data_IF_350809343288
#
_entry.id   IF_350809343288
#
_cell.length_a   1.000
_cell.length_b   1.000
_cell.length_c   1.000
_cell.angle_alpha   90.00
_cell.angle_beta   90.00
_cell.angle_gamma   90.00
#
_symmetry.space_group_name_H-M   'P 1'
#
loop_
_entity.id
_entity.type
_entity.pdbx_description
1 polymer ?
#
# COMPACT_ATOMS: atom_id res chain seq x y z
N UNK A 1 25.97 10.10 -7.46
CA UNK A 1 24.97 10.77 -8.70
C UNK A 1 23.92 11.79 -7.70
N UNK A 2 23.56 12.73 -8.54
CA UNK A 2 22.34 13.26 -8.03
C UNK A 2 21.13 12.31 -7.90
N UNK A 3 20.59 12.90 -6.96
CA UNK A 3 18.84 12.10 -6.37
C UNK A 3 17.68 12.74 -7.57
N UNK A 4 17.34 11.67 -8.16
CA UNK A 4 16.32 11.74 -8.92
C UNK A 4 14.63 11.92 -7.89
N UNK A 5 13.78 12.35 -8.31
CA UNK A 5 13.08 12.40 -7.53
C UNK A 5 11.59 13.06 -8.41
N UNK A 6 10.70 11.23 -9.07
CA UNK A 6 9.82 11.49 -9.81
C UNK A 6 8.75 11.85 -9.04
N UNK A 7 8.26 12.72 -9.32
CA UNK A 7 6.83 13.67 -8.85
C UNK A 7 5.68 13.64 -9.52
N UNK A 8 4.62 13.24 -8.84
CA UNK A 8 3.36 12.86 -9.50
C UNK A 8 2.19 14.04 -8.68
N UNK A 9 2.11 14.83 -9.47
CA UNK A 9 1.29 15.86 -8.74
C UNK A 9 -0.19 15.54 -8.94
N UNK A 10 -1.04 15.08 -10.17
CA UNK A 10 -1.75 14.81 -10.28
C UNK A 10 -1.82 13.70 -11.21
N UNK A 11 -1.37 12.32 -10.21
CA UNK A 11 -1.45 10.99 -10.85
C UNK A 11 -2.81 10.79 -11.39
N UNK A 12 -3.02 10.05 -12.78
CA UNK A 12 -4.27 9.47 -13.33
C UNK A 12 -4.97 8.16 -12.58
N UNK A 13 -3.76 7.63 -12.47
CA UNK A 13 -3.41 6.25 -11.58
C UNK A 13 -2.56 6.12 -10.70
N UNK A 14 -2.63 5.56 -9.15
CA UNK A 14 -1.64 5.38 -8.24
C UNK A 14 -2.32 3.77 -7.64
N UNK A 15 -1.87 2.89 -8.09
CA UNK A 15 -2.44 1.76 -7.31
C UNK A 15 -1.04 0.98 -6.84
N UNK A 16 -1.54 -0.42 -6.14
CA UNK A 16 -0.75 -1.65 -5.61
C UNK A 16 -1.69 -2.72 -6.56
N UNK A 17 -0.69 -3.61 -7.13
CA UNK A 17 -0.99 -4.40 -7.69
C UNK A 17 0.03 -5.76 -7.52
N UNK A 18 0.39 -6.84 -8.32
CA UNK A 18 0.97 -7.90 -8.18
C UNK A 18 1.28 -8.36 -9.68
N UNK A 19 2.51 -9.42 -10.03
CA UNK A 19 2.79 -10.02 -11.12
C UNK A 19 3.25 -11.41 -10.32
N UNK A 20 2.26 -12.46 -10.69
CA UNK A 20 2.79 -13.82 -10.42
C UNK A 20 1.55 -14.58 -9.92
N UNK A 21 1.91 -15.88 -8.89
CA UNK A 21 1.02 -16.46 -8.84
C UNK A 21 0.52 -16.43 -7.48
N UNK A 22 -0.08 -16.47 -6.41
CA UNK A 22 -0.40 -16.57 -5.06
C UNK A 22 0.71 -17.12 -4.60
N UNK A 23 1.64 -16.55 -3.34
CA UNK A 23 2.41 -17.77 -2.67
C UNK A 23 3.96 -17.01 -3.39
N UNK A 24 3.96 -16.67 -4.42
CA UNK A 24 4.83 -16.65 -5.40
C UNK A 24 4.99 -14.95 -6.35
N UNK A 25 4.05 -14.11 -5.52
CA UNK A 25 4.00 -12.88 -6.28
C UNK A 25 5.08 -11.76 -5.99
N UNK A 26 4.85 -10.99 -6.55
CA UNK A 26 5.83 -9.55 -6.72
C UNK A 26 5.65 -8.46 -6.48
N UNK A 27 4.86 -7.52 -5.51
CA UNK A 27 4.25 -6.95 -5.35
C UNK A 27 4.89 -5.30 -5.89
N UNK A 28 4.01 -4.33 -6.86
CA UNK A 28 4.36 -3.21 -7.10
C UNK A 28 3.63 -2.39 -7.00
N UNK A 29 4.18 -0.79 -6.14
CA UNK A 29 3.16 0.63 -6.58
C UNK A 29 3.67 0.93 -8.01
N UNK A 30 2.22 1.86 -8.78
CA UNK A 30 2.77 1.48 -10.19
C UNK A 30 1.77 3.23 -10.26
N UNK A 31 2.36 4.33 -10.56
CA UNK A 31 2.21 5.80 -10.76
C UNK A 31 1.79 6.16 -12.11
N UNK A 32 1.15 6.57 -12.85
CA UNK A 32 0.45 6.94 -14.27
C UNK A 32 0.29 8.74 -14.04
N UNK A 33 0.56 9.29 -14.69
CA UNK A 33 0.43 10.82 -15.00
C UNK A 33 0.63 11.14 -16.72
N UNK A 34 -0.35 11.30 -17.20
CA UNK A 34 -0.03 11.56 -18.49
C UNK A 34 0.82 10.17 -19.27
N UNK A 35 1.40 10.54 -20.26
CA UNK A 35 2.27 9.10 -20.82
C UNK A 35 3.33 8.73 -19.55
N UNK A 36 3.50 9.16 -18.82
CA UNK A 36 4.49 8.46 -17.65
C UNK A 36 4.07 7.50 -16.82
N UNK A 37 4.72 6.47 -16.85
CA UNK A 37 4.19 5.76 -15.91
C UNK A 37 5.22 4.77 -14.77
N UNK A 38 5.27 4.93 -13.83
CA UNK A 38 6.53 4.67 -12.93
C UNK A 38 6.22 3.52 -12.23
N UNK A 39 6.84 1.90 -12.00
CA UNK A 39 6.73 1.10 -11.54
C UNK A 39 7.27 0.77 -10.21
N UNK A 40 7.39 0.88 -8.57
CA UNK A 40 8.59 0.24 -7.63
C UNK A 40 8.13 -0.99 -7.39
N UNK A 41 8.88 -1.55 -7.40
CA UNK A 41 8.95 -2.94 -6.36
C UNK A 41 8.75 -2.87 -4.54
N UNK A 42 7.97 -3.71 -3.86
CA UNK A 42 7.76 -3.46 -2.57
C UNK A 42 7.78 -4.47 -2.01
N UNK A 43 7.76 -4.65 -0.60
CA UNK A 43 6.92 -5.57 0.28
C UNK A 43 5.55 -5.70 0.84
N UNK A 44 5.13 -7.13 0.43
CA UNK A 44 3.72 -7.17 0.94
C UNK A 44 3.37 -6.13 2.49
N UNK A 45 4.17 -6.51 3.29
CA UNK A 45 4.17 -6.14 4.51
C UNK A 45 4.44 -4.51 4.61
N UNK A 46 5.12 -3.96 3.78
CA UNK A 46 4.93 -2.69 3.17
C UNK A 46 3.96 -1.97 2.80
N UNK A 47 2.81 -2.68 1.79
CA UNK A 47 2.15 -2.24 1.08
C UNK A 47 1.11 -2.50 2.37
N UNK A 48 1.19 -2.96 3.25
CA UNK A 48 0.22 -3.28 4.56
C UNK A 48 -0.19 -2.13 5.65
N UNK A 49 1.33 -1.58 5.86
CA UNK A 49 1.96 -0.74 6.97
C UNK A 49 1.51 0.47 6.09
N UNK A 50 1.72 0.59 4.73
CA UNK A 50 1.31 1.68 3.92
C UNK A 50 -0.35 2.03 4.12
N UNK A 51 -0.73 1.06 3.62
CA UNK A 51 -2.27 1.17 3.67
C UNK A 51 -3.10 1.75 4.79
N UNK A 52 -2.66 1.05 6.10
CA UNK A 52 -2.71 0.91 7.32
C UNK A 52 -2.63 2.86 7.99
N UNK A 53 -1.04 3.22 7.85
CA UNK A 53 -1.25 4.62 8.01
C UNK A 53 -1.80 5.43 7.08
N UNK A 54 -1.80 5.53 6.10
CA UNK A 54 -2.11 6.29 5.12
C UNK A 54 -4.25 6.00 5.76
N UNK A 55 -4.87 5.15 5.93
CA UNK A 55 -5.84 5.37 6.72
C UNK A 55 -5.92 5.93 7.88
N UNK A 56 -5.01 5.42 8.70
CA UNK A 56 -4.49 6.86 10.09
C UNK A 56 -4.38 8.68 9.75
N UNK A 57 -4.05 8.45 8.91
CA UNK A 57 -3.46 9.57 8.42
C UNK A 57 -4.93 10.34 7.54
N UNK A 58 -5.97 9.62 7.42
CA UNK A 58 -6.48 10.77 6.65
C UNK A 58 -8.41 10.61 7.81
N UNK A 59 -8.27 9.63 8.64
CA UNK A 59 -9.03 10.05 9.96
C UNK A 59 -8.32 11.77 10.75
N UNK A 60 -6.70 11.78 10.96
CA UNK A 60 -6.23 12.79 11.52
C UNK A 60 -6.33 14.05 10.70
N UNK A 61 -6.00 14.34 9.57
CA UNK A 61 -6.89 15.00 8.49
C UNK A 61 -7.84 15.88 8.97
N UNK A 62 -9.13 15.12 8.71
CA UNK A 62 -10.07 14.73 8.65
C UNK A 62 -10.95 15.29 9.89
N UNK A 63 -10.14 15.49 11.30
CA UNK A 63 -10.50 16.03 12.87
C UNK A 63 -9.54 17.02 12.77
N UNK A 64 -8.53 17.11 12.85
CA UNK A 64 -7.61 18.26 12.80
C UNK A 64 -7.36 19.04 11.78
N UNK A 65 -7.82 18.80 10.66
CA UNK A 65 -7.63 19.98 9.24
C UNK A 65 -9.12 20.38 9.06
N UNK A 66 -10.20 19.50 9.58
CA UNK A 66 -11.37 19.56 8.84
C UNK A 66 -11.35 19.05 7.15
N UNK A 67 -10.57 18.68 6.47
CA UNK A 67 -10.58 17.76 5.54
C UNK A 67 -11.63 17.08 5.42
N UNK A 68 -12.22 17.13 3.42
CA UNK A 68 -13.31 16.55 3.42
C UNK A 68 -12.59 14.71 2.82
N UNK A 69 -12.76 14.07 3.75
CA UNK A 69 -12.60 12.85 3.63
C UNK A 69 -13.80 11.77 3.65
N UNK A 70 -13.72 11.01 2.47
CA UNK A 70 -15.26 10.41 2.41
C UNK A 70 -15.13 9.00 3.29
N UNK A 71 -15.83 8.77 3.73
CA UNK A 71 -16.07 7.44 4.23
C UNK A 71 -15.76 6.03 3.79
N UNK A 72 -16.44 6.13 2.39
CA UNK A 72 -15.74 5.06 1.40
C UNK A 72 -15.65 5.45 0.95
N UNK A 73 -14.81 4.67 -0.51
CA UNK A 73 -14.04 4.92 -1.66
C UNK A 73 -15.35 5.44 -3.07
N UNK A 74 -15.06 6.66 -3.44
CA UNK A 74 -16.30 7.02 -4.63
C UNK A 74 -16.50 5.72 -5.42
N UNK A 75 -17.46 5.50 -6.04
CA UNK A 75 -17.41 4.76 -6.79
C UNK A 75 -16.83 4.78 -8.54
N UNK A 76 -16.23 5.93 -8.63
CA UNK A 76 -15.72 6.34 -9.84
C UNK A 76 -14.26 6.19 -9.49
N UNK A 77 -13.64 5.98 -8.37
CA UNK A 77 -12.19 5.79 -7.77
C UNK A 77 -12.24 4.54 -7.72
N UNK A 78 -12.99 3.55 -7.50
CA UNK A 78 -12.41 2.20 -7.14
C UNK A 78 -11.82 1.72 -8.84
N UNK A 79 -10.48 1.17 -8.38
CA UNK A 79 -9.82 0.60 -9.35
C UNK A 79 -9.43 -0.89 -9.25
N UNK A 80 -10.05 -2.13 -9.82
CA UNK A 80 -9.63 -3.26 -10.39
C UNK A 80 -9.62 -3.70 -11.67
N UNK A 81 -8.82 -2.94 -11.90
CA UNK A 81 -7.60 -3.17 -13.46
C UNK A 81 -6.41 -3.93 -12.75
N UNK A 82 -5.96 -4.89 -13.38
CA UNK A 82 -4.45 -5.13 -13.37
C UNK A 82 -3.23 -3.70 -13.76
N UNK A 83 -2.39 -3.95 -13.68
CA UNK A 83 -1.04 -3.22 -13.42
C UNK A 83 -1.06 -2.64 -14.75
N UNK A 84 -1.14 -1.54 -15.34
CA UNK A 84 -0.51 -1.20 -16.62
C UNK A 84 0.79 -1.80 -17.12
N UNK A 85 0.86 -2.86 -18.54
CA UNK A 85 2.39 -3.27 -18.67
C UNK A 85 2.91 -2.46 -19.92
N UNK A 86 4.32 -2.52 -20.46
CA UNK A 86 5.12 -3.97 -19.03
C UNK A 86 5.38 -2.94 -17.94
N UNK A 87 5.81 -3.88 -17.07
CA UNK A 87 6.10 -3.34 -15.45
C UNK A 87 7.35 -3.57 -15.53
N UNK A 88 7.91 -1.96 -15.47
CA UNK A 88 9.22 -2.58 -15.18
C UNK A 88 9.77 -1.83 -13.75
N UNK A 89 10.62 -2.43 -13.23
CA UNK A 89 11.09 -2.03 -11.73
C UNK A 89 12.36 -0.82 -11.99
N UNK A 90 11.61 0.60 -11.20
CA UNK A 90 12.34 1.64 -11.41
C UNK A 90 13.53 1.61 -9.84
N UNK A 91 12.80 1.13 -9.06
CA UNK A 91 13.76 0.91 -7.93
C UNK A 91 13.05 -0.38 -6.96
N UNK A 92 13.44 -0.61 -5.88
CA UNK A 92 12.67 -1.39 -4.82
C UNK A 92 12.68 -0.46 -3.35
N UNK A 93 11.44 -0.61 -2.74
CA UNK A 93 10.84 0.64 -1.85
C UNK A 93 12.08 0.49 -0.36
N UNK A 94 12.56 0.87 -0.15
CA UNK A 94 13.17 0.74 1.49
C UNK A 94 12.54 1.48 2.06
N UNK A 95 12.33 3.09 2.37
CA UNK A 95 11.66 3.90 3.24
C UNK A 95 10.32 4.23 2.97
N UNK A 96 9.68 4.70 3.51
CA UNK A 96 8.11 5.22 3.37
C UNK A 96 7.76 6.75 3.82
N UNK A 97 7.25 7.99 3.14
CA UNK A 97 7.07 8.12 4.33
C UNK A 97 5.53 9.21 3.52
N UNK A 98 5.15 9.61 4.54
CA UNK A 98 3.38 9.91 4.19
C UNK A 98 3.80 11.55 5.09
N UNK A 99 2.42 12.39 4.58
CA UNK A 99 2.28 13.69 4.88
C UNK A 99 1.08 14.31 4.36
N UNK A 100 0.93 15.66 4.79
CA UNK A 100 -0.41 16.07 4.39
C UNK A 100 -0.12 17.79 4.39
N UNK A 101 0.02 18.54 3.11
CA UNK A 101 0.14 19.12 2.32
C UNK A 101 -1.09 19.97 2.05
N UNK A 102 -0.72 20.82 3.33
CA UNK A 102 -2.17 21.59 3.26
C UNK A 102 -2.41 23.09 2.35
N UNK A 103 -1.78 23.24 1.58
CA UNK A 103 -1.51 24.15 0.28
C UNK A 103 -2.37 23.77 -0.32
N UNK A 104 -2.18 22.21 -1.14
CA UNK A 104 -2.72 22.08 -1.96
C UNK A 104 -3.55 20.48 -1.59
N UNK A 105 -4.07 20.24 -0.48
CA UNK A 105 -4.91 20.03 0.09
C UNK A 105 -4.66 18.08 -0.70
N UNK A 106 -3.90 17.87 -0.50
CA UNK A 106 -2.99 16.26 -1.03
C UNK A 106 -2.41 15.80 -0.11
N UNK A 107 -2.63 14.67 0.22
CA UNK A 107 -2.03 13.43 0.79
C UNK A 107 -0.56 13.59 0.21
N UNK A 108 0.65 13.43 0.20
CA UNK A 108 1.51 13.00 0.12
C UNK A 108 1.97 11.50 0.69
N UNK A 109 2.67 10.61 -1.03
CA UNK A 109 3.35 9.17 -0.19
C UNK A 109 4.48 9.60 -0.98
N UNK A 110 6.01 9.82 -0.19
CA UNK A 110 7.02 9.36 -0.92
C UNK A 110 7.59 7.66 -0.52
N UNK A 111 8.15 7.38 -1.27
CA UNK A 111 8.35 6.18 -1.52
C UNK A 111 9.90 6.22 -2.46
N UNK A 112 10.99 5.69 -1.29
CA UNK A 112 12.18 5.80 -1.32
C UNK A 112 13.23 4.74 -1.33
N UNK A 113 14.27 4.98 -2.72
CA UNK A 113 14.83 3.35 -3.05
C UNK A 113 15.95 3.02 -1.74
N UNK A 114 15.86 1.87 -2.09
CA UNK A 114 16.22 1.06 -0.72
C UNK A 114 17.94 1.26 -1.00
N UNK A 115 18.62 1.61 0.18
CA UNK A 115 19.82 2.01 0.45
C UNK A 115 20.26 0.54 1.40
N UNK A 116 21.65 0.77 1.33
CA UNK A 116 22.88 -0.29 1.91
C UNK A 116 23.23 0.31 3.60
N UNK A 117 22.61 1.45 4.16
CA UNK A 117 22.41 2.23 5.48
C UNK A 117 20.95 3.17 5.83
N UNK A 118 21.08 3.31 6.62
CA UNK A 118 19.78 3.82 7.03
C UNK A 118 19.46 5.11 6.63
N UNK A 119 18.49 5.51 6.12
CA UNK A 119 17.94 6.87 5.82
C UNK A 119 18.07 7.67 6.89
N UNK A 120 18.38 8.80 6.48
CA UNK A 120 18.31 10.18 7.49
C UNK A 120 16.65 10.76 7.25
N UNK A 121 16.14 10.48 8.08
CA UNK A 121 14.88 11.07 8.19
C UNK A 121 14.47 12.45 7.48
N UNK A 122 15.14 13.28 8.04
CA UNK A 122 15.68 14.72 7.08
C UNK A 122 15.25 14.63 5.82
N UNK A 123 15.54 13.50 4.86
CA UNK A 123 15.54 13.67 3.60
C UNK A 123 14.31 12.92 2.90
N UNK A 124 13.59 12.33 3.90
CA UNK A 124 12.32 12.42 3.63
C UNK A 124 11.09 13.64 3.46
N UNK A 125 10.50 13.30 2.25
CA UNK A 125 9.53 14.21 1.66
C UNK A 125 10.30 16.10 1.96
N UNK A 126 11.36 15.82 1.38
CA UNK A 126 12.61 17.01 1.12
C UNK A 126 13.06 16.54 -0.07
N UNK A 127 13.52 18.12 -0.54
CA UNK A 127 13.96 18.17 -2.28
C UNK A 127 15.76 18.02 -2.13
N UNK A 128 16.71 17.59 -1.01
CA UNK A 128 17.45 17.36 -1.30
C UNK A 128 18.15 16.75 -2.55
N UNK A 129 19.16 17.07 -2.96
CA UNK A 129 19.95 16.51 -4.05
C UNK A 129 20.77 15.28 -4.03
N UNK A 130 21.21 15.08 -2.23
CA UNK A 130 21.76 13.79 -1.78
C UNK A 130 20.61 12.85 -1.05
N UNK A 131 20.96 11.52 -1.20
CA UNK A 131 19.66 10.72 -1.10
C UNK A 131 19.30 9.69 -1.86
N UNK A 132 18.51 8.02 -1.78
CA UNK A 132 18.15 7.58 -2.60
C UNK A 132 16.77 8.63 -3.26
N UNK A 133 16.79 8.01 -4.56
CA UNK A 133 16.02 8.22 -5.45
C UNK A 133 14.19 8.19 -4.94
N UNK A 134 13.62 8.81 -5.04
CA UNK A 134 12.23 8.73 -4.88
C UNK A 134 11.25 8.69 -6.19
N UNK A 135 10.06 8.19 -5.30
CA UNK A 135 8.81 8.48 -5.52
C UNK A 135 7.59 9.25 -5.08
N UNK A 136 7.42 10.39 -4.95
CA UNK A 136 6.45 11.19 -4.50
C UNK A 136 5.27 11.94 -5.39
N UNK A 137 3.87 10.96 -4.79
CA UNK A 137 2.86 10.72 -5.29
C UNK A 137 1.76 11.98 -4.40
N UNK A 138 1.27 12.79 -4.85
CA UNK A 138 0.02 13.52 -4.04
C UNK A 138 -1.40 13.02 -4.42
N UNK A 139 -2.45 12.79 -3.71
CA UNK A 139 -3.40 12.00 -3.89
C UNK A 139 -4.47 13.38 -2.99
N UNK A 140 -5.75 13.17 -3.93
CA UNK A 140 -6.76 13.92 -3.21
C UNK A 140 -7.32 12.93 -2.06
N UNK A 141 -7.65 13.15 -0.63
CA UNK A 141 -8.19 12.56 -0.02
C UNK A 141 -9.10 11.32 -0.40
N UNK A 142 -10.06 11.43 -1.30
CA UNK A 142 -10.53 10.68 -2.07
C UNK A 142 -9.80 9.66 -2.89
N UNK A 143 -8.89 9.84 -3.25
CA UNK A 143 -7.96 8.72 -4.46
C UNK A 143 -6.95 7.91 -3.50
N UNK A 144 -7.07 8.79 -1.89
CA UNK A 144 -6.14 8.24 -1.12
C UNK A 144 -7.09 6.87 -0.36
N UNK A 145 -7.88 7.24 -0.27
CA UNK A 145 -8.92 5.85 0.31
C UNK A 145 -9.31 5.14 -0.57
N UNK A 146 -9.25 5.39 -1.75
CA UNK A 146 -9.19 4.49 -2.87
C UNK A 146 -8.09 3.58 -3.16
N UNK A 147 -6.61 3.96 -2.95
CA UNK A 147 -5.35 3.73 -2.47
C UNK A 147 -5.28 2.65 -1.41
N UNK A 148 -5.75 2.74 -0.56
CA UNK A 148 -5.67 2.13 0.47
C UNK A 148 -6.57 0.93 0.90
N UNK A 149 -7.73 1.32 -0.19
CA UNK A 149 -8.73 0.00 -0.41
C UNK A 149 -8.63 -1.02 -1.23
N UNK A 150 -7.78 -0.54 -2.20
CA UNK A 150 -6.89 -0.92 -2.61
C UNK A 150 -6.19 -2.18 -2.50
N UNK A 151 -4.93 -1.48 -1.94
CA UNK A 151 -3.67 -2.01 -1.22
C UNK A 151 -4.69 -2.94 -0.41
N UNK A 152 -5.16 -2.79 0.34
CA UNK A 152 -5.73 -4.04 1.34
C UNK A 152 -6.45 -5.52 0.53
N UNK A 153 -7.35 -4.94 -0.65
CA UNK A 153 -7.24 -6.18 -1.35
C UNK A 153 -6.27 -6.95 -2.17
N UNK A 154 -5.68 -6.35 -2.31
CA UNK A 154 -4.16 -7.06 -3.04
C UNK A 154 -3.77 -7.58 -2.21
N UNK A 155 -3.06 -6.94 -1.13
CA UNK A 155 -2.10 -7.77 0.05
C UNK A 155 -3.17 -8.95 0.36
N UNK A 156 -4.72 -9.52 0.45
CA UNK A 156 -5.54 -10.51 1.10
C UNK A 156 -6.18 -11.52 -0.39
N UNK A 157 -6.02 -10.73 -1.56
CA UNK A 157 -5.82 -11.31 -2.52
C UNK A 157 -5.05 -12.76 -3.03
N UNK A 158 -5.88 -13.55 -3.14
CA UNK A 158 -5.84 -15.04 -3.58
C UNK A 158 -5.12 -15.91 -2.28
N UNK A 159 -5.77 -15.46 -1.46
CA UNK A 159 -5.66 -16.58 -0.17
C UNK A 159 -7.36 -16.62 -0.09
N UNK A 160 -7.46 -17.93 0.33
CA UNK A 160 -8.68 -18.57 0.54
C UNK A 160 -9.00 -18.24 2.03
N UNK A 161 -10.34 -18.07 2.07
CA UNK A 161 -10.76 -18.04 3.72
C UNK A 161 -10.95 -19.11 4.22
N UNK A 162 -10.23 -19.03 5.57
CA UNK A 162 -10.68 -20.18 6.45
C UNK A 162 -11.92 -20.49 6.80
N UNK A 163 -12.52 -21.81 6.50
CA UNK A 163 -13.92 -22.34 6.45
C UNK A 163 -13.72 -22.17 8.05
N UNK A 164 -13.10 -22.09 9.24
CA UNK A 164 -13.33 -21.94 10.31
C UNK A 164 -13.78 -20.67 10.78
N UNK A 165 -12.89 -19.52 10.35
CA UNK A 165 -12.60 -18.22 11.53
C UNK A 165 -13.10 -17.18 9.67
N UNK A 166 -12.76 -17.53 8.51
CA UNK A 166 -12.93 -16.73 8.14
C UNK A 166 -11.39 -16.05 7.58
N UNK A 167 -11.07 -15.69 7.89
CA UNK A 167 -9.57 -15.01 7.75
C UNK A 167 -8.68 -15.75 6.54
N UNK A 168 -7.59 -14.78 5.39
CA UNK A 168 -7.39 -15.62 4.58
C UNK A 168 -6.34 -16.69 5.29
N UNK A 169 -5.99 -17.35 4.32
CA UNK A 169 -5.16 -18.08 4.74
C UNK A 169 -3.58 -18.14 3.89
N UNK A 170 -3.03 -18.37 5.08
CA UNK A 170 -1.65 -18.19 4.58
C UNK A 170 -0.95 -19.72 3.92
N UNK A 171 -0.18 -19.43 2.70
CA UNK A 171 0.15 -20.80 2.05
C UNK A 171 1.51 -21.78 2.86
N UNK A 172 1.81 -20.88 3.97
CA UNK A 172 3.23 -21.37 4.31
C UNK A 172 2.20 -21.85 5.67
N UNK A 173 1.01 -21.98 5.88
CA UNK A 173 0.45 -22.34 7.29
C UNK A 173 -0.90 -21.21 7.74
N UNK A 174 -1.60 -21.76 8.18
CA UNK A 174 -2.93 -20.61 8.81
C UNK A 174 -3.05 -20.97 10.38
N UNK A 175 -2.36 -20.63 11.26
CA UNK A 175 -2.51 -20.78 12.44
C UNK A 175 -4.68 -20.11 12.88
N UNK A 176 -4.95 -20.85 12.79
CA UNK A 176 -6.46 -20.34 12.74
C UNK A 176 -7.22 -20.26 14.61
N UNK A 177 -7.35 -19.46 15.03
CA UNK A 177 -7.97 -19.25 16.37
C UNK A 177 -8.77 -20.00 16.63
N UNK A 178 -9.87 -20.35 15.75
CA UNK A 178 -10.85 -21.49 16.38
C UNK A 178 -10.51 -22.42 15.74
N UNK A 179 -9.06 -23.05 15.13
CA UNK A 179 -9.02 -24.73 15.06
C UNK A 179 -8.39 -25.00 16.05
N UNK A 180 -7.36 -23.95 17.13
CA UNK A 180 -6.61 -24.00 18.17
C UNK A 180 -7.29 -23.87 19.39
N UNK A 181 -8.68 -23.30 19.33
CA UNK A 181 -9.33 -23.47 20.57
C UNK A 181 -10.47 -24.43 20.31
N UNK A 182 -11.43 -24.73 19.47
CA UNK A 182 -12.19 -25.13 18.72
C UNK A 182 -11.80 -26.53 19.06
N UNK A 183 -10.53 -27.18 18.43
CA UNK A 183 -10.38 -28.61 18.21
C UNK A 183 -10.19 -29.13 19.19
N UNK A 184 -9.53 -28.78 20.37
CA UNK A 184 -9.67 -29.44 21.92
C UNK A 184 -11.32 -29.75 22.59
N UNK A 185 -12.12 -29.15 21.72
CA UNK A 185 -13.66 -29.04 22.14
C UNK A 185 -14.56 -29.75 21.12
N UNK A 186 -13.97 -29.71 20.10
CA UNK A 186 -14.36 -30.81 19.26
C UNK A 186 -13.80 -32.17 19.83
N UNK A 187 -12.75 -32.72 19.77
CA UNK A 187 -12.07 -33.82 20.18
C UNK A 187 -13.00 -34.32 21.30
N UNK A 188 -13.45 -32.97 22.73
CA UNK A 188 -13.13 -33.28 24.05
C UNK A 188 -15.38 -34.07 23.55
N UNK A 189 -15.69 -33.46 22.43
CA UNK A 189 -16.87 -33.75 22.19
C UNK A 189 -17.23 -35.42 21.45
N UNK A 190 -16.64 -35.44 21.05
CA UNK A 190 -16.22 -36.60 19.78
C UNK A 190 -15.72 -37.96 20.94
N UNK A 191 -15.22 -37.45 22.22
CA UNK A 191 -14.81 -38.79 22.74
C UNK A 191 -15.94 -38.97 24.37
N UNK A 192 -16.78 -37.78 24.12
CA UNK A 192 -17.96 -38.10 25.17
C UNK A 192 -19.15 -39.17 25.06
#
# INVERSE_FOLDING_TARGET
MARVIHVFRQPDRFVAGTVGEPGDRTFYLQATENVRTISVTIEKQQVAVLAERLSSLLEEIASRFGADVPEDVPDDLVDTDPLDVPVEEEFRVGTMGLGWDAESKAVVIELLAITEGEVDEAVVLDDTEEGPDAVRVFLTPAAARAFAARADRVVNAGRKPCPLCGEPLDPSGHICPRQNGYRRDSELADEG
#
